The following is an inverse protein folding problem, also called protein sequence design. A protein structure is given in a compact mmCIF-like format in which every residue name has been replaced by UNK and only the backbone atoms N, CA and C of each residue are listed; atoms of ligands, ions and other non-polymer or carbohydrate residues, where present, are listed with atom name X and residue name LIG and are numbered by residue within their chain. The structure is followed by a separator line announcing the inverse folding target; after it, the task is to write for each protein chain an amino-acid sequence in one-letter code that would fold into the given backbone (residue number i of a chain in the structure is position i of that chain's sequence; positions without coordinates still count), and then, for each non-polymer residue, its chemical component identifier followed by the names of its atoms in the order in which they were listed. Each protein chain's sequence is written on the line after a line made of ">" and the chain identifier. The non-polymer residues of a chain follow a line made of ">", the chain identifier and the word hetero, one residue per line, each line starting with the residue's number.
data_IF_374305744865
#
_entry.id   IF_374305744865
#
_cell.length_a   1.000
_cell.length_b   1.000
_cell.length_c   1.000
_cell.angle_alpha   90.00
_cell.angle_beta   90.00
_cell.angle_gamma   90.00
#
_symmetry.space_group_name_H-M   'P 1'
#
loop_
_entity.id
_entity.type
_entity.pdbx_description
1 polymer ?
#
# COMPACT_ATOMS: atom_id res chain seq x y z
N UNK A 1 -8.44 -14.06 2.36
CA UNK A 1 -9.11 -12.76 2.80
C UNK A 1 -8.98 -11.46 2.45
N UNK A 2 -9.38 -10.75 1.79
CA UNK A 2 -8.84 -9.57 1.43
C UNK A 2 -9.33 -7.93 2.41
N UNK A 3 -8.52 -7.50 3.04
CA UNK A 3 -9.12 -6.41 3.63
C UNK A 3 -9.11 -5.14 2.33
N UNK A 4 -9.79 -4.17 2.35
CA UNK A 4 -10.00 -2.84 1.31
C UNK A 4 -9.06 -1.67 2.15
N UNK A 5 -8.40 -0.90 1.57
CA UNK A 5 -7.09 -0.35 1.56
C UNK A 5 -7.54 0.89 2.99
N UNK A 6 -8.90 0.77 3.23
CA UNK A 6 -8.99 2.02 4.46
C UNK A 6 -8.74 0.82 5.68
N UNK A 7 -8.94 -0.17 5.63
CA UNK A 7 -8.33 -0.83 6.79
C UNK A 7 -7.18 -1.23 7.16
N UNK A 8 -6.54 -1.53 6.25
CA UNK A 8 -4.79 -1.09 6.42
C UNK A 8 -4.55 0.48 6.86
N UNK A 9 -5.04 1.09 6.39
CA UNK A 9 -4.98 2.78 6.81
C UNK A 9 -5.27 2.65 8.38
N UNK A 10 -6.38 2.34 8.71
CA UNK A 10 -6.73 2.34 10.00
C UNK A 10 -5.45 1.21 11.00
N UNK A 11 -4.97 -0.04 10.32
CA UNK A 11 -4.22 -0.49 10.69
C UNK A 11 -2.67 -0.09 11.16
N UNK A 12 -2.22 0.93 9.98
CA UNK A 12 -1.06 1.45 10.07
C UNK A 12 -1.35 2.64 10.92
N UNK A 13 -1.98 3.45 11.35
CA UNK A 13 -2.50 4.38 12.44
C UNK A 13 -2.00 3.92 13.53
N UNK A 14 -3.24 2.64 13.81
CA UNK A 14 -3.10 1.91 14.99
C UNK A 14 -1.78 1.39 15.43
N UNK A 15 -0.61 1.54 14.59
CA UNK A 15 0.12 0.96 14.63
C UNK A 15 1.43 1.69 15.43
N UNK A 16 1.33 3.20 14.70
CA UNK A 16 1.73 3.92 15.25
C UNK A 16 1.61 4.71 16.48
N UNK A 17 0.32 4.79 16.87
CA UNK A 17 -0.67 5.28 17.42
C UNK A 17 -0.96 4.29 18.69
N UNK A 18 -1.05 3.53 19.56
CA UNK A 18 -1.44 2.08 19.96
C UNK A 18 -2.20 2.68 21.23
N UNK A 19 -3.07 2.13 21.52
CA UNK A 19 -4.59 2.70 22.18
C UNK A 19 -5.01 4.04 21.89
N UNK A 20 -5.38 4.10 20.87
CA UNK A 20 -6.33 5.25 20.34
C UNK A 20 -7.42 4.45 20.46
N UNK A 21 -8.29 5.87 20.56
CA UNK A 21 -9.86 5.16 20.93
C UNK A 21 -10.74 5.27 19.45
N UNK A 22 -11.74 4.64 19.65
CA UNK A 22 -12.71 5.25 18.16
C UNK A 22 -12.93 6.31 17.57
N UNK A 23 -13.17 7.20 18.92
CA UNK A 23 -13.59 8.56 18.56
C UNK A 23 -12.82 9.36 18.30
N UNK A 24 -11.13 9.08 18.91
CA UNK A 24 -10.14 9.88 18.31
C UNK A 24 -9.66 9.06 16.92
N UNK A 25 -10.44 7.99 16.25
CA UNK A 25 -10.10 7.62 15.07
C UNK A 25 -11.20 8.67 14.20
N UNK A 26 -12.28 8.57 14.68
CA UNK A 26 -12.95 9.41 13.81
C UNK A 26 -12.45 11.34 13.19
N UNK A 27 -11.91 11.87 14.54
CA UNK A 27 -11.23 12.96 14.40
C UNK A 27 -9.93 12.94 12.92
N UNK A 28 -9.54 11.63 13.18
CA UNK A 28 -8.16 11.44 12.21
C UNK A 28 -8.75 11.19 10.91
N UNK A 29 -9.80 10.69 10.62
CA UNK A 29 -10.18 10.30 9.50
C UNK A 29 -11.47 10.97 9.14
N UNK A 30 -11.67 12.15 8.65
CA UNK A 30 -13.10 12.36 8.56
C UNK A 30 -14.21 12.27 8.13
N UNK A 31 -13.42 12.30 6.63
CA UNK A 31 -14.13 11.71 5.29
C UNK A 31 -14.35 10.15 5.27
N UNK A 32 -14.18 9.55 6.28
CA UNK A 32 -14.62 7.84 6.37
C UNK A 32 -15.52 7.89 7.89
N UNK A 33 -15.42 9.36 8.65
CA UNK A 33 -16.00 8.71 10.23
C UNK A 33 -17.25 7.78 10.26
N UNK A 34 -18.13 7.61 9.28
CA UNK A 34 -19.39 7.16 9.39
C UNK A 34 -19.22 5.51 9.17
N UNK A 35 -17.89 4.77 8.42
CA UNK A 35 -17.41 3.49 8.42
C UNK A 35 -16.40 3.42 9.29
N UNK A 36 -15.95 4.03 9.86
CA UNK A 36 -14.63 3.57 11.62
C UNK A 36 -15.27 2.82 12.26
N UNK A 37 -16.59 3.12 13.04
CA UNK A 37 -16.99 2.15 13.23
C UNK A 37 -17.22 0.55 13.12
N UNK A 38 -17.78 0.35 11.70
CA UNK A 38 -18.15 -0.89 11.32
C UNK A 38 -16.46 -1.23 10.95
N UNK A 39 -15.38 -0.74 10.63
CA UNK A 39 -14.19 -1.05 10.21
C UNK A 39 -13.49 -1.75 11.27
N UNK A 40 -13.42 -0.64 12.70
CA UNK A 40 -13.08 -1.48 14.08
C UNK A 40 -13.91 -2.70 14.60
N UNK A 41 -15.14 -2.78 14.19
CA UNK A 41 -15.73 -3.84 14.54
C UNK A 41 -15.33 -4.95 13.80
N UNK A 42 -15.28 -4.85 12.51
CA UNK A 42 -14.52 -5.87 11.58
C UNK A 42 -13.30 -6.35 12.30
N UNK A 43 -12.49 -5.23 11.87
CA UNK A 43 -11.20 -5.75 12.48
C UNK A 43 -10.56 -6.59 13.72
N UNK A 44 -11.64 -6.00 15.04
CA UNK A 44 -11.50 -6.95 15.77
C UNK A 44 -12.24 -8.23 15.75
N UNK A 45 -13.59 -8.04 14.97
CA UNK A 45 -14.11 -9.53 14.87
C UNK A 45 -13.37 -10.92 14.63
N UNK A 46 -12.43 -10.33 13.33
CA UNK A 46 -11.17 -11.13 12.83
C UNK A 46 -9.66 -11.32 13.40
N UNK A 47 -9.62 -10.68 14.63
CA UNK A 47 -8.90 -11.00 15.80
C UNK A 47 -7.51 -9.83 15.19
N UNK A 48 -7.80 -9.18 14.32
CA UNK A 48 -6.87 -7.83 13.86
C UNK A 48 -6.36 -7.11 14.65
N UNK A 49 -7.36 -6.87 15.15
CA UNK A 49 -7.36 -5.57 16.70
C UNK A 49 -8.08 -6.42 17.73
N UNK A 50 -6.91 -5.84 19.22
CA UNK A 50 -7.32 -5.87 20.08
C UNK A 50 -8.01 -4.59 20.87
N UNK A 51 -8.89 -4.52 22.21
CA UNK A 51 -8.96 -4.12 22.21
C UNK A 51 -9.50 -3.67 23.90
N UNK A 52 -8.94 -2.77 24.75
CA UNK A 52 -8.90 -2.20 26.17
C UNK A 52 -9.29 -1.15 26.29
N UNK A 53 -9.42 -0.67 28.14
CA UNK A 53 -9.62 0.31 28.64
C UNK A 53 -8.02 1.21 28.84
N UNK A 54 -6.91 0.34 28.71
CA UNK A 54 -6.04 0.78 29.20
C UNK A 54 -5.52 1.71 28.17
N UNK A 55 -4.56 3.00 28.71
CA UNK A 55 -4.43 4.21 28.19
C UNK A 55 -3.02 4.01 27.58
N UNK A 56 -2.21 3.04 27.71
CA UNK A 56 -1.47 2.59 27.49
C UNK A 56 -0.34 1.28 27.85
N UNK A 57 0.36 0.77 27.79
CA UNK A 57 1.46 -0.71 28.25
C UNK A 57 1.27 -0.88 29.21
N UNK A 58 1.63 0.21 29.79
CA UNK A 58 1.66 -0.15 31.28
C UNK A 58 1.05 -0.51 32.14
N UNK A 59 -0.24 0.08 31.86
CA UNK A 59 -1.38 -0.21 32.59
C UNK A 59 -1.97 -1.47 31.98
N UNK A 60 -2.04 -1.87 30.67
CA UNK A 60 -2.49 -3.05 30.29
C UNK A 60 -1.66 -3.87 30.53
N UNK A 61 -0.39 -4.24 30.80
CA UNK A 61 -0.15 -5.29 31.71
C UNK A 61 0.34 -5.35 32.58
N UNK A 62 -0.48 -4.53 33.34
CA UNK A 62 -0.87 -4.73 34.99
C UNK A 62 -2.32 -5.17 35.36
N UNK A 63 -3.01 -4.75 34.38
CA UNK A 63 -4.56 -5.62 34.81
C UNK A 63 -5.13 -6.58 33.47
N UNK A 64 -4.31 -6.76 32.35
CA UNK A 64 -4.86 -7.69 30.94
C UNK A 64 -5.43 -8.98 31.88
N UNK A 65 -4.65 -9.76 32.86
CA UNK A 65 -5.58 -10.93 32.94
C UNK A 65 -6.70 -10.85 34.05
N UNK A 66 -7.07 -9.65 34.33
CA UNK A 66 -8.75 -8.99 34.86
C UNK A 66 -9.37 -8.55 33.86
N UNK A 67 -8.64 -7.39 32.93
CA UNK A 67 -9.13 -7.17 32.25
C UNK A 67 -9.59 -7.68 30.81
N UNK A 68 -9.02 -9.01 29.71
CA UNK A 68 -9.19 -9.52 29.14
C UNK A 68 -10.76 -10.38 29.35
N UNK A 69 -10.99 -11.12 30.11
CA UNK A 69 -12.54 -11.86 30.74
C UNK A 69 -13.40 -10.57 30.24
N UNK A 70 -13.33 -9.77 30.75
CA UNK A 70 -14.75 -8.34 31.21
C UNK A 70 -14.96 -8.23 29.13
N UNK A 71 -13.47 -7.64 28.97
CA UNK A 71 -14.03 -7.31 27.60
C UNK A 71 -14.80 -8.17 26.17
N UNK A 72 -13.86 -9.60 26.97
CA UNK A 72 -14.59 -10.86 26.08
C UNK A 72 -16.25 -10.80 26.42
N UNK A 73 -16.28 -10.65 27.65
CA UNK A 73 -17.89 -10.78 28.07
C UNK A 73 -18.79 -9.70 27.52
N UNK A 74 -18.13 -8.23 27.65
CA UNK A 74 -18.33 -7.20 27.28
C UNK A 74 -18.94 -7.09 25.67
N UNK A 75 -17.95 -7.79 25.25
CA UNK A 75 -18.41 -7.53 23.41
C UNK A 75 -18.08 -6.42 23.10
N UNK A 76 -17.21 -5.66 22.00
CA UNK A 76 -17.01 -4.58 21.22
C UNK A 76 -17.67 -3.46 21.39
N UNK A 77 -16.44 -2.34 22.07
CA UNK A 77 -17.60 -0.78 22.40
C UNK A 77 -16.75 0.11 21.72
N UNK A 78 -17.23 1.31 21.02
CA UNK A 78 -16.59 2.33 20.11
C UNK A 78 -15.52 2.53 21.16
N UNK A 79 -15.87 2.92 22.26
CA UNK A 79 -14.99 4.13 23.41
C UNK A 79 -13.68 3.33 23.47
N UNK A 80 -13.37 1.68 23.53
CA UNK A 80 -12.68 1.31 23.61
C UNK A 80 -11.33 1.39 22.72
N UNK A 81 -10.20 1.21 23.61
CA UNK A 81 -8.88 1.45 22.83
C UNK A 81 -8.29 0.58 21.99
N UNK A 82 -7.74 0.70 20.64
CA UNK A 82 -7.31 -0.50 20.20
C UNK A 82 -6.01 -0.64 19.98
N UNK A 83 -5.06 -1.61 19.76
CA UNK A 83 -3.58 -1.93 19.59
C UNK A 83 -3.49 -3.36 18.62
N UNK A 84 -2.75 -3.31 17.82
CA UNK A 84 -2.99 -4.55 17.00
C UNK A 84 -2.31 -6.06 17.54
N UNK A 85 -2.72 -7.05 17.29
CA UNK A 85 -2.82 -8.31 17.54
C UNK A 85 -1.33 -8.57 16.58
N UNK A 86 -0.68 -9.70 16.86
CA UNK A 86 0.11 -10.52 16.53
C UNK A 86 0.01 -10.25 14.79
N UNK A 87 -1.53 -11.12 14.53
CA UNK A 87 -1.98 -11.29 13.44
C UNK A 87 -2.33 -10.36 12.64
N UNK A 88 -2.55 -9.06 13.15
CA UNK A 88 -2.85 -7.71 12.58
C UNK A 88 -1.42 -7.25 12.33
N UNK A 89 0.14 -7.62 13.05
CA UNK A 89 1.33 -7.28 12.70
C UNK A 89 1.37 -7.54 11.24
N UNK A 90 1.45 -8.96 11.59
CA UNK A 90 1.46 -9.93 10.12
C UNK A 90 0.85 -9.51 9.21
N UNK A 91 -0.16 -9.62 8.89
CA UNK A 91 -0.98 -9.16 8.16
C UNK A 91 -0.50 -7.91 7.62
N UNK A 92 -0.48 -6.88 8.27
CA UNK A 92 -0.07 -5.08 8.15
C UNK A 92 1.21 -5.42 7.37
N UNK A 93 2.07 -6.46 7.60
CA UNK A 93 3.60 -6.15 6.92
C UNK A 93 3.53 -6.88 5.73
N UNK A 94 2.73 -8.02 5.58
CA UNK A 94 2.35 -8.71 4.08
C UNK A 94 1.86 -7.47 3.33
N UNK A 95 0.60 -6.92 3.69
CA UNK A 95 0.59 -6.09 2.80
C UNK A 95 1.29 -5.06 2.46
N UNK A 96 2.45 -4.17 3.28
CA UNK A 96 3.32 -3.10 3.22
C UNK A 96 4.35 -4.07 2.25
N UNK A 97 4.67 -5.55 1.97
CA UNK A 97 5.48 -5.91 0.43
C UNK A 97 5.25 -6.11 -0.38
N UNK A 98 3.69 -6.47 -0.16
CA UNK A 98 3.06 -6.68 -1.20
C UNK A 98 2.94 -5.82 -2.31
N UNK A 99 2.90 -4.18 -1.56
CA UNK A 99 2.73 -2.45 -1.98
C UNK A 99 3.72 -2.42 -2.53
N UNK A 100 4.66 -2.59 -2.09
CA UNK A 100 6.34 -2.39 -2.55
C UNK A 100 6.77 -3.38 -3.59
N UNK A 101 6.55 -4.44 -4.03
CA UNK A 101 6.86 -5.52 -4.68
C UNK A 101 6.16 -4.93 -6.08
N UNK A 102 4.54 -5.02 -5.57
CA UNK A 102 3.79 -4.04 -6.54
C UNK A 102 4.52 -2.66 -7.19
N UNK A 103 4.81 -1.62 -6.59
CA UNK A 103 5.49 -0.50 -7.22
C UNK A 103 6.61 -0.71 -7.77
N UNK A 104 7.49 -1.86 -7.47
CA UNK A 104 9.10 -1.88 -8.45
C UNK A 104 8.56 -2.36 -9.63
N UNK A 105 7.39 -3.81 -8.99
CA UNK A 105 7.18 -4.38 -10.74
C UNK A 105 6.66 -2.85 -12.03
N UNK A 106 5.73 -2.17 -11.12
CA UNK A 106 5.53 -1.36 -12.05
C UNK A 106 6.21 -0.27 -12.77
N UNK A 107 7.47 -0.04 -12.01
CA UNK A 107 8.66 1.08 -12.19
C UNK A 107 9.24 0.17 -13.28
N UNK A 108 9.42 -1.17 -13.04
CA UNK A 108 9.93 -1.94 -14.38
C UNK A 108 9.21 -1.54 -15.46
N UNK A 109 8.02 -1.69 -15.63
CA UNK A 109 7.20 -1.90 -16.42
C UNK A 109 7.18 -0.90 -17.05
N UNK A 110 6.97 0.19 -16.93
CA UNK A 110 7.54 1.77 -17.06
C UNK A 110 8.98 1.92 -17.66
N UNK A 111 9.79 1.40 -17.16
CA UNK A 111 11.47 1.40 -18.04
C UNK A 111 11.33 0.54 -19.20
N UNK A 112 10.78 -0.79 -19.03
CA UNK A 112 10.81 -1.98 -20.18
C UNK A 112 9.25 -0.85 -21.17
N UNK A 113 8.75 -0.32 -20.78
CA UNK A 113 7.88 0.96 -21.97
C UNK A 113 8.71 2.01 -22.49
N UNK A 114 9.64 2.79 -21.63
CA UNK A 114 10.36 3.38 -22.39
C UNK A 114 11.56 3.09 -23.03
N UNK A 115 11.96 2.06 -22.80
CA UNK A 115 13.11 1.28 -23.72
C UNK A 115 12.44 0.59 -24.96
N UNK A 116 11.24 0.50 -25.02
CA UNK A 116 10.41 -0.36 -26.12
C UNK A 116 10.18 1.40 -27.10
N UNK A 117 9.76 2.42 -26.63
CA UNK A 117 9.95 3.83 -27.51
C UNK A 117 11.18 4.23 -28.01
N UNK A 118 12.02 4.23 -27.19
CA UNK A 118 13.58 4.59 -27.66
C UNK A 118 14.06 3.63 -28.80
N UNK A 119 13.49 2.52 -28.45
CA UNK A 119 14.62 1.11 -29.75
C UNK A 119 13.31 1.44 -30.95
N UNK A 120 11.98 1.65 -30.81
CA UNK A 120 11.15 2.26 -31.99
C UNK A 120 11.52 3.63 -32.91
N UNK A 121 12.24 4.27 -32.44
CA UNK A 121 12.44 6.14 -32.74
C UNK A 121 13.73 5.54 -32.71
N UNK A 122 14.88 4.91 -32.40
CA UNK A 122 15.72 4.64 -33.02
C UNK A 122 16.38 4.09 -34.41
N UNK A 123 15.22 2.94 -34.53
CA UNK A 123 14.89 2.25 -35.63
C UNK A 123 14.48 3.31 -36.91
N UNK A 124 13.57 4.15 -36.60
CA UNK A 124 13.04 4.93 -37.41
C UNK A 124 14.12 5.98 -37.62
N UNK A 125 15.23 6.72 -37.15
CA UNK A 125 16.18 7.33 -37.44
C UNK A 125 17.33 6.92 -38.42
N UNK A 126 17.46 5.20 -38.08
CA UNK A 126 18.53 4.47 -38.48
C UNK A 126 18.04 4.01 -40.11
N UNK A 127 17.11 3.84 -39.91
CA UNK A 127 16.18 3.51 -41.14
C UNK A 127 16.60 4.91 -42.58
N UNK A 128 16.28 5.94 -42.25
CA UNK A 128 15.71 6.98 -42.51
C UNK A 128 17.57 7.55 -42.59
N UNK A 129 18.75 7.52 -42.11
CA UNK A 129 19.95 7.93 -42.72
C UNK A 129 20.73 6.70 -43.73
N UNK A 130 20.26 5.33 -43.59
CA UNK A 130 20.18 4.54 -44.65
C UNK A 130 19.95 4.96 -45.89
N UNK A 131 18.33 5.29 -45.95
CA UNK A 131 18.11 5.76 -47.31
C UNK A 131 18.49 7.25 -47.82
N UNK A 132 19.02 7.38 -47.16
CA UNK A 132 19.78 8.94 -47.57
C UNK A 132 20.94 8.44 -47.66
N UNK A 133 21.74 8.07 -47.28
CA UNK A 133 22.89 6.95 -47.46
C UNK A 133 23.34 6.77 -48.97
N UNK A 134 21.75 5.35 -49.30
CA UNK A 134 21.81 4.93 -50.73
C UNK A 134 21.38 5.81 -51.77
N UNK A 135 20.91 7.04 -51.37
CA UNK A 135 20.41 8.30 -52.25
C UNK A 135 21.73 8.92 -52.69
N UNK A 136 22.49 9.25 -51.93
CA UNK A 136 24.12 9.41 -52.22
C UNK A 136 24.86 8.84 -52.94
N UNK A 137 24.83 7.09 -52.52
CA UNK A 137 25.59 6.29 -53.35
C UNK A 137 25.29 6.14 -54.52
N UNK A 138 23.67 6.07 -55.56
CA UNK A 138 23.46 6.12 -56.39
C UNK A 138 23.90 7.50 -57.27
N UNK A 139 23.71 8.54 -56.59
CA UNK A 139 23.68 9.70 -57.09
C UNK A 139 25.86 10.04 -57.44
N UNK A 140 26.42 9.57 -56.38
CA UNK A 140 27.74 9.09 -56.46
C UNK A 140 28.23 8.44 -57.75
N UNK A 141 27.36 7.35 -57.93
CA UNK A 141 27.89 6.36 -59.13
C UNK A 141 27.57 7.11 -60.60
N UNK A 142 25.79 7.24 -60.82
CA UNK A 142 25.57 8.17 -62.08
C UNK A 142 27.06 9.50 -61.77
N UNK A 143 27.63 10.53 -61.35
CA UNK A 143 28.35 11.30 -61.44
C UNK A 143 29.91 10.72 -62.00
N UNK A 144 30.08 9.17 -61.58
CA UNK A 144 31.52 8.42 -61.96
C UNK A 144 31.36 8.03 -63.08
N UNK A 145 30.13 8.04 -63.97
CA UNK A 145 30.09 7.36 -65.01
C UNK A 145 29.52 8.10 -66.41
N UNK A 146 29.31 9.41 -65.80
CA UNK A 146 29.59 10.37 -66.65
C UNK A 146 30.96 11.01 -67.22
#
# INVERSE_FOLDING_TARGET
>A
MQLAEFHYQILDYIEQHPYSSGPELKTVFPSKWMRIERALTLLSSQKFLLFTTAANDKIYEQHKDEEIPRMEALGFEFNWRFFLSETGHITLESHRKEMEEFRILKQEFQVVKDDSKTAKLSAYFSNGFALIAIIISIISLIRNCF
#
